data_IF_924560476700
#
_entry.id   IF_924560476700
#
_cell.length_a   1.000
_cell.length_b   1.000
_cell.length_c   1.000
_cell.angle_alpha   90.00
_cell.angle_beta   90.00
_cell.angle_gamma   90.00
#
_symmetry.space_group_name_H-M   'P 1'
#
loop_
_entity.id
_entity.type
_entity.pdbx_description
1 polymer ?
#
# COMPACT_ATOMS: atom_id res chain seq x y z
N UNK A 1 -0.36 -37.89 11.54
CA UNK A 1 0.73 -37.30 11.90
C UNK A 1 0.65 -36.09 11.83
N UNK A 2 -0.21 -35.01 12.17
CA UNK A 2 -0.40 -33.59 11.42
C UNK A 2 1.28 -32.72 11.70
N UNK A 3 0.73 -32.05 10.09
CA UNK A 3 1.86 -31.16 10.12
C UNK A 3 1.74 -29.83 11.09
N UNK A 4 3.13 -29.69 11.09
CA UNK A 4 2.82 -27.30 11.91
C UNK A 4 3.49 -26.80 12.38
N UNK A 5 4.61 -26.83 11.37
CA UNK A 5 5.50 -25.88 11.04
C UNK A 5 4.93 -23.93 10.62
N UNK A 6 5.02 -23.26 11.76
CA UNK A 6 5.68 -22.20 11.33
C UNK A 6 4.91 -20.88 12.33
N UNK A 7 5.22 -20.83 13.42
CA UNK A 7 5.22 -19.65 14.45
C UNK A 7 5.94 -18.42 13.99
N UNK A 8 5.66 -17.21 12.79
CA UNK A 8 6.06 -15.88 12.86
C UNK A 8 4.85 -15.24 13.00
N UNK A 9 3.95 -14.48 13.49
CA UNK A 9 4.13 -12.69 13.77
C UNK A 9 3.65 -12.86 14.97
N UNK A 10 4.30 -12.69 16.24
CA UNK A 10 3.31 -12.32 17.47
C UNK A 10 4.43 -11.32 18.42
N UNK A 11 5.84 -10.76 17.92
CA UNK A 11 7.06 -9.95 18.66
C UNK A 11 7.22 -8.90 18.50
N UNK A 12 5.94 -7.56 17.33
CA UNK A 12 5.99 -6.18 17.60
C UNK A 12 5.31 -5.27 17.96
N UNK A 13 4.18 -6.10 18.39
CA UNK A 13 3.31 -5.42 19.36
C UNK A 13 3.29 -5.67 20.33
N UNK A 14 3.86 -5.55 21.58
CA UNK A 14 4.13 -5.88 22.53
C UNK A 14 5.02 -4.88 23.41
N UNK A 15 5.51 -3.59 22.69
CA UNK A 15 6.68 -3.03 23.23
C UNK A 15 6.57 -1.48 23.53
N UNK A 16 4.89 -1.20 23.62
CA UNK A 16 4.54 0.52 23.74
C UNK A 16 3.23 0.46 24.46
N UNK A 17 3.84 0.22 25.89
CA UNK A 17 2.22 0.84 27.12
C UNK A 17 2.81 0.77 27.94
N UNK A 18 3.54 2.12 28.44
CA UNK A 18 3.79 2.17 29.83
C UNK A 18 3.70 3.72 29.67
N UNK A 19 2.81 5.10 29.61
CA UNK A 19 2.78 6.05 30.18
C UNK A 19 1.05 6.90 29.89
N UNK A 20 0.54 6.93 31.33
CA UNK A 20 -1.35 7.91 31.38
C UNK A 20 -1.10 8.81 29.95
N UNK A 21 -2.29 8.65 29.65
CA UNK A 21 -3.44 9.81 29.61
C UNK A 21 -4.82 9.40 29.11
N UNK A 22 -5.46 10.70 29.38
CA UNK A 22 -7.05 10.16 29.73
C UNK A 22 -8.20 9.33 28.70
N UNK A 23 -8.54 9.27 29.29
CA UNK A 23 -10.19 8.40 28.83
C UNK A 23 -10.97 9.50 27.80
N UNK A 24 -11.02 9.10 26.42
CA UNK A 24 -12.65 9.31 25.75
C UNK A 24 -13.65 8.54 25.16
N UNK A 25 -14.58 8.42 25.48
CA UNK A 25 -15.62 7.10 25.61
C UNK A 25 -16.15 7.48 23.99
N UNK A 26 -15.55 7.38 23.03
CA UNK A 26 -16.17 6.97 21.74
C UNK A 26 -15.29 6.20 20.84
N UNK A 27 -15.08 5.51 20.53
CA UNK A 27 -14.33 4.66 19.16
C UNK A 27 -14.27 3.34 19.88
N UNK A 28 -15.31 2.34 20.57
CA UNK A 28 -15.28 0.92 20.59
C UNK A 28 -16.05 0.15 20.02
N UNK A 29 -16.35 0.67 18.54
CA UNK A 29 -17.31 -0.36 17.82
C UNK A 29 -15.85 -1.52 17.47
N UNK A 30 -15.53 -2.81 17.97
CA UNK A 30 -14.95 -3.96 17.87
C UNK A 30 -15.51 -3.81 16.16
N UNK A 31 -15.02 -4.09 15.10
CA UNK A 31 -15.36 -4.89 14.10
C UNK A 31 -15.16 -6.13 14.63
N UNK A 32 -16.42 -6.52 14.26
CA UNK A 32 -17.10 -7.76 14.57
C UNK A 32 -16.21 -8.84 13.70
N UNK A 33 -15.19 -10.43 14.01
CA UNK A 33 -14.58 -10.93 13.54
C UNK A 33 -14.90 -11.65 12.57
N UNK A 34 -16.37 -12.10 12.53
CA UNK A 34 -17.15 -13.35 11.85
C UNK A 34 -17.33 -12.78 10.40
N UNK A 35 -16.60 -11.26 9.37
CA UNK A 35 -17.37 -11.27 8.22
C UNK A 35 -16.12 -11.06 7.08
N UNK A 36 -15.10 -11.15 7.56
CA UNK A 36 -13.64 -11.68 6.85
C UNK A 36 -13.72 -12.35 6.18
N UNK A 37 -14.38 -13.19 5.04
CA UNK A 37 -14.09 -14.14 4.16
C UNK A 37 -12.67 -13.75 3.44
N UNK A 38 -11.87 -14.88 3.17
CA UNK A 38 -10.51 -14.09 2.23
C UNK A 38 -11.02 -14.12 1.05
N UNK A 39 -11.45 -12.89 0.52
CA UNK A 39 -11.88 -12.91 -0.70
C UNK A 39 -10.40 -13.12 -1.67
N UNK A 40 -10.93 -13.94 -2.39
CA UNK A 40 -10.40 -14.19 -3.54
C UNK A 40 -9.60 -13.07 -4.06
N UNK A 41 -8.07 -12.78 -4.32
CA UNK A 41 -6.88 -12.34 -4.52
C UNK A 41 -7.61 -11.75 -6.38
N UNK A 42 -7.89 -12.33 -7.06
CA UNK A 42 -8.50 -11.60 -8.31
C UNK A 42 -9.80 -11.16 -8.15
N UNK A 43 -10.89 -12.02 -7.50
CA UNK A 43 -11.95 -10.81 -7.33
C UNK A 43 -12.04 -9.55 -6.75
N UNK A 44 -10.91 -9.58 -5.64
CA UNK A 44 -10.64 -8.28 -5.50
C UNK A 44 -9.51 -7.27 -6.02
N UNK A 45 -8.66 -8.20 -6.90
CA UNK A 45 -8.21 -7.08 -8.34
C UNK A 45 -9.48 -6.48 -9.13
N UNK A 46 -10.55 -7.19 -9.23
CA UNK A 46 -11.48 -6.67 -10.33
C UNK A 46 -12.18 -5.75 -9.72
N UNK A 47 -12.36 -5.78 -8.45
CA UNK A 47 -12.95 -4.68 -7.57
C UNK A 47 -12.07 -3.13 -7.74
N UNK A 48 -11.04 -3.42 -7.46
CA UNK A 48 -9.74 -2.13 -7.41
C UNK A 48 -10.12 -1.67 -9.05
N UNK A 49 -9.50 -2.70 -10.05
CA UNK A 49 -10.37 -2.05 -11.46
C UNK A 49 -11.31 -1.04 -11.45
N UNK A 50 -12.59 -1.88 -11.29
CA UNK A 50 -13.98 -1.22 -10.93
C UNK A 50 -13.70 0.40 -10.51
N UNK A 51 -13.47 0.57 -9.19
CA UNK A 51 -12.72 1.60 -8.45
C UNK A 51 -11.95 2.80 -9.06
N UNK A 52 -11.32 1.96 -9.55
CA UNK A 52 -9.68 2.97 -10.40
C UNK A 52 -10.43 3.64 -11.84
N UNK A 53 -11.36 3.05 -12.43
CA UNK A 53 -11.90 3.28 -14.00
C UNK A 53 -12.68 4.60 -13.57
N UNK A 54 -13.54 5.07 -12.22
CA UNK A 54 -13.91 6.57 -11.45
C UNK A 54 -12.36 7.67 -11.63
N UNK A 55 -11.40 6.84 -11.29
CA UNK A 55 -10.52 8.32 -11.00
C UNK A 55 -9.91 9.03 -12.60
N UNK A 56 -9.58 9.63 -12.23
CA UNK A 56 -8.52 10.57 -13.02
C UNK A 56 -7.55 9.76 -13.61
N UNK A 57 -7.08 9.71 -15.16
CA UNK A 57 -6.03 8.54 -15.60
C UNK A 57 -4.74 8.73 -15.24
N UNK A 58 -4.20 7.88 -14.62
CA UNK A 58 -2.79 8.05 -14.13
C UNK A 58 -1.65 8.91 -15.39
N UNK A 59 -0.66 9.45 -14.64
CA UNK A 59 0.10 10.21 -15.72
C UNK A 59 1.11 8.77 -16.34
N UNK A 60 1.28 8.99 -17.35
CA UNK A 60 2.08 7.52 -18.42
C UNK A 60 3.25 8.07 -18.40
N UNK A 61 4.28 7.25 -17.76
CA UNK A 61 5.62 7.08 -17.88
C UNK A 61 6.23 5.58 -18.93
N UNK A 62 7.20 6.18 -19.41
CA UNK A 62 7.66 5.17 -20.54
C UNK A 62 9.13 4.65 -20.13
N UNK A 63 9.53 3.76 -20.81
CA UNK A 63 10.63 3.01 -19.88
C UNK A 63 11.88 3.93 -20.72
N UNK A 64 12.57 3.82 -20.62
CA UNK A 64 14.25 3.89 -21.74
C UNK A 64 14.76 2.56 -21.78
N UNK A 65 15.09 3.00 -22.97
CA UNK A 65 15.64 1.20 -23.29
C UNK A 65 17.35 1.45 -22.75
N UNK A 66 17.89 0.82 -21.77
CA UNK A 66 19.21 0.97 -21.49
C UNK A 66 20.15 -0.20 -21.33
N UNK A 67 19.86 -1.50 -22.41
CA UNK A 67 20.13 -2.55 -22.74
C UNK A 67 21.39 -2.15 -23.47
N UNK A 68 22.72 -2.57 -22.77
CA UNK A 68 23.52 -2.39 -23.85
C UNK A 68 23.44 -3.69 -24.58
N UNK A 69 24.35 -3.88 -25.54
CA UNK A 69 24.29 -5.05 -27.32
C UNK A 69 24.37 -6.53 -26.58
N UNK A 70 25.15 -6.72 -25.46
CA UNK A 70 25.50 -7.91 -24.68
C UNK A 70 23.80 -8.98 -24.28
N UNK A 71 23.62 -9.99 -24.51
CA UNK A 71 22.52 -10.97 -23.89
C UNK A 71 22.54 -11.20 -23.06
N UNK A 72 21.93 -10.84 -21.72
CA UNK A 72 22.00 -12.06 -20.43
C UNK A 72 20.84 -12.80 -20.84
N UNK A 73 21.60 -14.35 -19.97
CA UNK A 73 21.29 -15.24 -19.94
C UNK A 73 19.61 -15.46 -19.28
N UNK A 74 19.57 -14.58 -18.09
CA UNK A 74 18.98 -14.17 -16.62
C UNK A 74 18.07 -13.17 -17.51
N UNK A 75 16.22 -13.84 -16.10
CA UNK A 75 15.04 -12.60 -17.08
C UNK A 75 15.69 -11.93 -16.17
N UNK A 76 15.31 -10.14 -16.46
CA UNK A 76 15.67 -8.81 -15.65
C UNK A 76 15.19 -8.92 -14.26
N UNK A 77 14.91 -8.67 -13.66
CA UNK A 77 14.48 -8.00 -12.33
C UNK A 77 14.04 -6.68 -12.02
N UNK A 78 12.78 -6.68 -12.44
CA UNK A 78 12.13 -5.29 -11.91
C UNK A 78 11.99 -4.40 -10.42
N UNK A 79 12.94 -3.78 -10.15
CA UNK A 79 12.86 -2.95 -8.59
C UNK A 79 12.11 -1.73 -8.63
N UNK A 80 11.04 -1.56 -8.16
CA UNK A 80 10.23 -0.25 -7.71
C UNK A 80 10.76 0.28 -6.48
N UNK A 81 11.27 1.82 -6.11
CA UNK A 81 11.62 2.48 -5.36
C UNK A 81 10.60 3.68 -4.90
N UNK A 82 9.81 3.74 -4.41
CA UNK A 82 8.95 4.80 -3.94
C UNK A 82 8.97 5.44 -2.91
N UNK A 83 9.01 6.78 -2.10
CA UNK A 83 8.59 7.45 -1.05
C UNK A 83 6.84 7.80 -1.16
N UNK A 84 5.88 6.23 -0.75
CA UNK A 84 4.70 6.63 -1.07
C UNK A 84 3.54 7.85 -0.46
N UNK A 85 4.43 8.85 0.78
CA UNK A 85 4.23 9.67 1.61
C UNK A 85 3.28 9.48 2.77
N UNK A 86 3.78 9.28 3.59
CA UNK A 86 2.52 8.94 4.96
C UNK A 86 1.56 9.51 4.89
N UNK A 87 0.15 9.35 5.17
CA UNK A 87 -0.92 9.95 5.39
C UNK A 87 -1.30 11.10 6.51
N UNK A 88 -0.09 10.67 7.90
CA UNK A 88 -0.17 11.67 8.77
C UNK A 88 0.73 13.01 8.51
N UNK A 89 1.81 12.85 7.71
CA UNK A 89 1.94 14.10 6.86
C UNK A 89 1.98 14.84 6.07
N UNK A 90 1.06 14.16 5.17
CA UNK A 90 0.26 14.59 4.23
C UNK A 90 -0.36 15.58 4.83
N UNK A 91 -1.33 15.07 5.37
CA UNK A 91 -2.30 16.01 5.92
C UNK A 91 -1.79 17.00 7.18
N UNK A 92 -0.91 16.82 7.28
CA UNK A 92 -0.50 17.54 9.25
C UNK A 92 0.56 18.60 8.77
N UNK A 93 1.97 17.99 8.09
CA UNK A 93 2.97 18.74 7.84
C UNK A 93 3.77 19.21 7.00
N UNK A 94 3.39 18.77 5.63
CA UNK A 94 4.08 18.88 4.72
C UNK A 94 3.81 20.23 3.67
N UNK A 95 2.31 21.00 4.35
CA UNK A 95 2.28 22.12 3.86
C UNK A 95 1.71 22.21 1.96
N UNK A 96 1.24 21.29 1.68
CA UNK A 96 0.76 21.19 0.59
C UNK A 96 -0.32 22.33 -0.41
N UNK A 97 0.00 23.04 -0.33
CA UNK A 97 -0.89 24.70 0.04
C UNK A 97 -1.23 24.71 -1.80
N UNK A 98 -1.12 23.39 -2.84
CA UNK A 98 -1.93 23.78 -4.07
C UNK A 98 -2.63 22.54 -4.20
N UNK A 99 -2.05 21.68 -3.10
CA UNK A 99 -2.98 20.38 -3.44
C UNK A 99 -4.41 20.58 -2.78
N UNK A 100 -5.71 20.01 -3.37
CA UNK A 100 -6.90 20.04 -2.73
C UNK A 100 -6.63 18.74 -1.49
N UNK A 101 -7.27 19.29 -0.30
CA UNK A 101 -7.44 18.63 0.67
C UNK A 101 -8.34 17.00 0.38
N UNK A 102 -9.12 16.82 -0.67
CA UNK A 102 -10.13 16.25 -1.03
C UNK A 102 -8.59 14.93 -1.40
N UNK A 103 -8.11 15.33 -2.22
CA UNK A 103 -6.92 14.27 -2.83
C UNK A 103 -6.03 13.79 -1.65
N UNK A 104 -5.83 14.22 -0.40
CA UNK A 104 -4.48 14.25 0.46
C UNK A 104 -5.72 12.84 1.29
N UNK A 105 -6.89 12.53 0.78
CA UNK A 105 -7.83 11.61 1.68
C UNK A 105 -6.94 10.47 1.42
N UNK A 106 -6.78 9.37 2.41
CA UNK A 106 -6.11 8.08 2.48
C UNK A 106 -6.94 7.19 1.59
N UNK A 107 -8.39 6.98 1.28
CA UNK A 107 -9.34 6.37 0.47
C UNK A 107 -8.67 6.25 -0.91
N UNK A 108 -8.63 7.99 -1.66
CA UNK A 108 -8.50 7.97 -2.79
C UNK A 108 -6.94 8.12 -2.82
N UNK A 109 -5.97 8.61 -2.16
CA UNK A 109 -4.86 8.09 -2.33
C UNK A 109 -4.30 6.82 -2.41
N UNK A 110 -4.63 5.87 -1.50
CA UNK A 110 -4.34 4.71 -1.76
C UNK A 110 -4.72 3.64 -2.77
N UNK A 111 -5.75 4.36 -3.68
CA UNK A 111 -6.07 3.60 -4.97
C UNK A 111 -5.16 4.10 -5.99
N UNK A 112 -4.68 5.56 -5.87
CA UNK A 112 -3.40 5.63 -6.45
C UNK A 112 -2.77 5.54 -6.43
N UNK A 113 -1.96 4.33 -5.10
CA UNK A 113 -1.07 4.15 -4.67
C UNK A 113 -0.88 2.85 -5.28
N UNK A 114 -2.17 2.00 -5.29
CA UNK A 114 -1.75 0.40 -5.92
C UNK A 114 -1.79 0.97 -7.09
N UNK A 115 -2.41 1.59 -7.86
CA UNK A 115 -2.76 1.33 -9.36
C UNK A 115 -1.03 1.48 -9.90
N UNK A 116 -0.31 2.29 -9.04
CA UNK A 116 0.61 2.61 -9.90
C UNK A 116 1.79 1.32 -9.70
N UNK A 117 1.70 0.93 -8.20
CA UNK A 117 2.14 -0.59 -7.96
C UNK A 117 2.05 -1.25 -9.07
N UNK A 118 0.24 -1.76 -9.23
CA UNK A 118 -0.28 -2.90 -10.39
C UNK A 118 0.39 -2.89 -11.64
N UNK A 119 0.63 -1.66 -11.88
CA UNK A 119 0.70 -0.67 -13.79
C UNK A 119 2.61 -1.28 -13.82
N UNK A 120 3.34 -1.53 -12.70
CA UNK A 120 4.71 -2.07 -13.38
C UNK A 120 5.15 -3.24 -13.22
N UNK A 121 4.53 -4.19 -12.73
CA UNK A 121 4.54 -5.35 -12.40
C UNK A 121 5.74 -5.90 -11.81
N UNK A 122 6.65 -4.79 -10.66
CA UNK A 122 7.90 -5.43 -9.93
C UNK A 122 7.90 -6.74 -9.27
N UNK A 123 9.33 -7.12 -9.23
CA UNK A 123 9.53 -8.40 -8.59
C UNK A 123 10.07 -8.12 -7.05
N UNK A 124 10.74 -6.72 -7.03
CA UNK A 124 10.97 -6.34 -5.94
C UNK A 124 10.29 -4.80 -5.74
N UNK A 125 9.74 -4.54 -4.25
CA UNK A 125 9.65 -3.05 -4.32
C UNK A 125 9.65 -2.45 -2.78
N UNK A 126 10.53 -1.02 -2.96
CA UNK A 126 10.92 -0.80 -1.54
C UNK A 126 10.09 0.58 -1.55
N UNK A 127 9.78 0.84 -0.58
CA UNK A 127 8.74 1.81 -0.04
C UNK A 127 9.31 2.48 0.90
N UNK A 128 9.53 3.82 1.14
CA UNK A 128 9.54 4.49 2.49
C UNK A 128 7.80 5.11 3.28
N UNK A 129 7.94 5.62 3.81
CA UNK A 129 6.84 6.46 4.54
C UNK A 129 5.61 5.61 4.27
#
# INVERSE_FOLDING_TARGET
>A
MGKGTRRLYSALAKTLNSSAASQHPEYLVSPDPEHLEPTDPKELLEEWRAVLHTQPPRFQREFVDLRTDCPSSHPPLRVMQWNTLSQALGEGKDNFVQCPVEALKWEERKCLILEEILAYQQGILCLQE
#
